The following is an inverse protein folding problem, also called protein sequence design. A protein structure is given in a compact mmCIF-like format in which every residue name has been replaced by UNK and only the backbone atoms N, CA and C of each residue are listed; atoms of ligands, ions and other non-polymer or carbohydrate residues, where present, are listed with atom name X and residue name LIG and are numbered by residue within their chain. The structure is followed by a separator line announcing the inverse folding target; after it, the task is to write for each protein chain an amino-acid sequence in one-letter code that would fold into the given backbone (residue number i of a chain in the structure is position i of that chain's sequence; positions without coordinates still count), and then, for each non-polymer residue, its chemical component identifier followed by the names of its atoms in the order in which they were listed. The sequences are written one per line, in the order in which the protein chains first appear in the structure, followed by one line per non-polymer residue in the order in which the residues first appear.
data_IF_310203527525
#
_entry.id   IF_310203527525
#
_cell.length_a   1.000
_cell.length_b   1.000
_cell.length_c   1.000
_cell.angle_alpha   90.00
_cell.angle_beta   90.00
_cell.angle_gamma   90.00
#
_symmetry.space_group_name_H-M   'P 1'
#
loop_
_entity.id
_entity.type
_entity.pdbx_description
1 polymer ?
#
# COMPACT_ATOMS: atom_id res chain seq x y z
N UNK A 1 15.72 -17.63 -20.94
CA UNK A 1 13.79 -17.39 -21.96
C UNK A 1 13.35 -19.13 -20.99
N UNK A 2 12.16 -18.52 -20.27
CA UNK A 2 11.37 -19.62 -19.98
C UNK A 2 10.97 -20.47 -20.96
N UNK A 3 10.99 -21.39 -21.54
CA UNK A 3 10.69 -22.22 -22.52
C UNK A 3 9.41 -22.69 -21.72
N UNK A 4 8.46 -23.00 -23.31
CA UNK A 4 7.35 -24.03 -23.39
C UNK A 4 5.93 -23.30 -21.60
N UNK A 5 6.68 -23.13 -20.50
CA UNK A 5 5.86 -22.74 -19.60
C UNK A 5 5.09 -21.50 -19.41
N UNK A 6 4.13 -21.27 -19.55
CA UNK A 6 3.33 -20.19 -19.60
C UNK A 6 3.55 -19.19 -17.67
N UNK A 7 4.15 -18.01 -17.67
CA UNK A 7 4.51 -17.90 -16.34
C UNK A 7 3.82 -16.93 -16.07
N UNK A 8 2.61 -16.94 -15.20
CA UNK A 8 1.22 -16.20 -14.14
C UNK A 8 1.81 -15.40 -13.44
N UNK A 9 3.13 -15.38 -13.04
CA UNK A 9 4.04 -13.72 -11.91
C UNK A 9 5.01 -14.24 -12.22
N UNK A 10 6.47 -13.32 -12.48
CA UNK A 10 7.70 -13.49 -12.39
C UNK A 10 8.33 -12.63 -11.48
N UNK A 11 8.53 -13.84 -10.11
CA UNK A 11 8.61 -12.39 -9.09
C UNK A 11 8.11 -11.48 -7.75
N UNK A 12 8.27 -10.67 -7.01
CA UNK A 12 7.46 -9.50 -6.43
C UNK A 12 7.29 -8.75 -7.63
N UNK A 13 5.82 -7.80 -7.60
CA UNK A 13 5.01 -7.20 -8.44
C UNK A 13 5.79 -6.00 -7.61
N UNK A 14 6.54 -4.66 -8.03
CA UNK A 14 7.19 -3.91 -7.79
C UNK A 14 5.88 -2.58 -7.34
N UNK A 15 5.31 -2.54 -8.80
CA UNK A 15 4.72 -1.91 -9.33
C UNK A 15 4.51 -1.54 -10.35
N UNK A 16 4.04 -0.48 -11.24
CA UNK A 16 4.04 -0.30 -12.64
C UNK A 16 4.89 1.37 -12.88
N UNK A 17 5.69 1.41 -13.72
CA UNK A 17 5.86 2.95 -14.03
C UNK A 17 4.75 3.59 -15.23
N UNK A 18 4.36 4.45 -15.18
CA UNK A 18 3.86 5.08 -15.92
C UNK A 18 4.33 6.98 -16.24
N UNK A 19 3.67 7.21 -17.22
CA UNK A 19 4.57 8.65 -17.46
C UNK A 19 4.69 9.84 -17.00
N UNK A 20 6.16 10.00 -16.17
CA UNK A 20 6.78 10.77 -14.77
C UNK A 20 6.26 9.91 -13.66
N UNK A 21 5.39 9.35 -13.59
CA UNK A 21 5.40 8.16 -11.69
C UNK A 21 5.49 6.70 -11.94
N UNK A 22 6.17 6.55 -10.64
CA UNK A 22 5.61 5.19 -10.07
C UNK A 22 4.21 4.74 -9.22
N UNK A 23 3.59 3.81 -9.59
CA UNK A 23 2.97 3.47 -8.94
C UNK A 23 3.02 1.91 -8.17
N UNK A 24 3.46 2.00 -6.96
CA UNK A 24 3.74 0.79 -6.09
C UNK A 24 2.88 -0.33 -6.05
N UNK A 25 2.95 -1.58 -6.04
CA UNK A 25 2.04 -2.29 -6.64
C UNK A 25 1.11 -3.07 -5.16
N UNK A 26 0.38 -3.30 -4.41
CA UNK A 26 -0.27 -3.97 -3.48
C UNK A 26 0.47 -5.11 -2.91
N UNK A 27 1.23 -5.89 -3.93
CA UNK A 27 1.80 -6.93 -3.33
C UNK A 27 3.40 -6.64 -3.14
N UNK A 28 3.93 -5.47 -3.50
CA UNK A 28 4.77 -4.93 -2.72
C UNK A 28 4.64 -4.67 -1.12
N UNK A 29 3.09 -3.50 -1.04
CA UNK A 29 3.40 -3.35 0.27
C UNK A 29 3.11 -4.75 1.61
N UNK A 30 2.35 -5.97 0.80
CA UNK A 30 2.94 -6.59 1.53
C UNK A 30 3.84 -7.44 2.06
N UNK A 31 4.60 -7.16 1.30
CA UNK A 31 6.09 -8.02 1.83
C UNK A 31 7.07 -7.00 2.12
N UNK A 32 6.85 -5.77 2.85
CA UNK A 32 7.78 -4.63 3.30
C UNK A 32 7.29 -4.72 5.38
N UNK A 33 8.23 -4.30 5.97
CA UNK A 33 8.17 -3.76 7.37
C UNK A 33 7.88 -2.12 7.06
N UNK A 34 7.54 -1.19 8.01
CA UNK A 34 8.03 -0.26 8.03
C UNK A 34 9.26 0.54 8.26
N UNK A 35 10.09 -0.10 8.63
CA UNK A 35 11.17 0.04 8.28
C UNK A 35 12.21 0.21 6.70
N UNK A 36 11.82 -0.71 5.99
CA UNK A 36 11.40 -0.67 4.59
C UNK A 36 11.42 0.05 3.46
N UNK A 37 10.10 1.00 3.88
CA UNK A 37 9.46 2.38 3.63
C UNK A 37 10.25 3.80 4.13
N UNK A 38 10.05 4.47 3.17
CA UNK A 38 10.41 6.12 3.51
C UNK A 38 9.32 6.72 4.14
N UNK A 39 8.08 6.43 4.02
CA UNK A 39 7.38 6.84 4.18
C UNK A 39 6.15 5.91 5.34
N UNK A 40 5.67 5.65 6.77
CA UNK A 40 4.71 4.98 6.49
C UNK A 40 3.52 5.46 8.01
N UNK A 41 2.66 4.68 8.01
CA UNK A 41 2.10 4.68 9.24
C UNK A 41 1.55 3.11 9.51
N UNK A 42 2.10 3.27 10.68
CA UNK A 42 1.70 2.55 11.77
C UNK A 42 0.25 1.87 13.09
N UNK A 43 -0.18 1.27 13.02
CA UNK A 43 -1.28 0.84 13.92
C UNK A 43 -1.29 -0.21 14.92
N UNK A 44 -2.08 -0.12 15.91
CA UNK A 44 -2.15 -1.50 16.61
C UNK A 44 -3.29 -1.93 15.81
N UNK A 45 -3.47 -3.40 16.09
CA UNK A 45 -4.42 -3.84 15.06
C UNK A 45 -6.06 -3.96 15.82
N UNK A 46 -6.24 -3.19 16.75
CA UNK A 46 -7.76 -2.51 17.50
C UNK A 46 -8.15 -1.23 17.00
N UNK A 47 -6.73 -0.47 16.07
CA UNK A 47 -7.09 0.55 15.80
C UNK A 47 -8.36 0.94 14.96
N UNK A 48 -9.46 1.85 14.96
CA UNK A 48 -10.60 1.58 14.00
C UNK A 48 -10.16 2.37 12.67
N UNK A 49 -8.92 2.99 12.66
CA UNK A 49 -8.63 3.85 11.13
C UNK A 49 -8.40 2.26 10.44
N UNK A 50 -7.79 1.43 10.70
CA UNK A 50 -7.04 0.56 10.16
C UNK A 50 -8.59 -0.28 9.37
N UNK A 51 -9.82 -0.16 9.95
CA UNK A 51 -10.77 -0.63 9.52
C UNK A 51 -11.54 0.38 8.37
N UNK A 52 -11.68 1.53 8.60
CA UNK A 52 -11.55 2.72 7.74
C UNK A 52 -10.87 2.35 6.34
N UNK A 53 -9.68 1.79 6.84
CA UNK A 53 -8.69 1.88 5.32
C UNK A 53 -8.92 0.49 4.73
N UNK A 54 -9.23 -0.59 5.21
CA UNK A 54 -9.41 -1.33 4.84
C UNK A 54 -10.58 -1.73 3.69
N UNK A 55 -11.56 -0.61 4.45
CA UNK A 55 -13.29 0.12 3.62
C UNK A 55 -12.42 0.63 2.49
N UNK A 56 -11.64 0.94 2.47
CA UNK A 56 -11.10 1.89 1.18
C UNK A 56 -11.42 3.22 1.25
N UNK A 57 -11.50 3.48 2.68
CA UNK A 57 -12.40 5.35 2.72
C UNK A 57 -10.32 5.92 3.01
N UNK A 58 -10.55 7.30 2.76
CA UNK A 58 -9.31 8.23 2.66
C UNK A 58 -9.46 8.48 4.33
N UNK A 59 -7.97 8.48 5.16
CA UNK A 59 -8.17 9.09 5.78
C UNK A 59 -7.48 10.23 6.21
N UNK A 60 -7.53 11.50 7.47
CA UNK A 60 -7.05 12.15 7.52
C UNK A 60 -5.82 12.18 8.46
N UNK A 61 -4.27 12.17 7.87
CA UNK A 61 -3.33 11.86 8.61
C UNK A 61 -1.99 13.11 7.79
N UNK A 62 -1.38 13.76 9.15
CA UNK A 62 -0.52 14.92 8.69
C UNK A 62 0.90 14.22 8.20
N UNK A 63 1.51 15.17 7.90
CA UNK A 63 2.85 14.56 7.67
C UNK A 63 3.14 15.10 5.79
N UNK A 64 4.65 14.62 5.59
CA UNK A 64 4.81 14.81 3.96
C UNK A 64 4.27 14.01 3.05
N UNK A 65 3.65 14.99 2.12
CA UNK A 65 3.19 14.54 0.97
C UNK A 65 3.68 12.93 0.02
N UNK A 66 3.19 12.13 -0.59
CA UNK A 66 3.81 11.00 -1.32
C UNK A 66 3.17 10.06 -1.01
N UNK A 67 3.77 8.93 -1.14
CA UNK A 67 3.46 7.74 -1.39
C UNK A 67 3.50 6.56 0.29
N UNK A 68 2.60 6.05 1.39
CA UNK A 68 3.09 6.25 2.79
C UNK A 68 2.43 4.56 2.72
N UNK A 69 3.36 3.95 3.34
CA UNK A 69 2.64 2.60 3.68
C UNK A 69 1.96 2.33 4.86
N UNK A 70 0.86 1.96 4.67
CA UNK A 70 -0.49 1.54 6.04
C UNK A 70 0.03 0.41 6.27
N UNK A 71 0.53 0.24 7.47
CA UNK A 71 0.67 -0.81 8.71
C UNK A 71 0.17 -1.23 9.68
N UNK A 72 -0.16 -2.51 10.51
CA UNK A 72 -0.04 -2.91 11.25
C UNK A 72 1.06 -4.11 12.63
N UNK A 73 1.20 -3.07 12.89
CA UNK A 73 2.06 -4.34 13.92
C UNK A 73 3.82 -4.09 13.28
N UNK A 74 4.23 -2.80 12.36
CA UNK A 74 5.08 -2.98 11.87
C UNK A 74 5.29 -3.60 10.28
N UNK A 75 3.91 -4.44 9.81
CA UNK A 75 3.89 -5.04 8.30
C UNK A 75 2.66 -4.41 7.98
N UNK A 76 2.86 -3.87 6.68
CA UNK A 76 2.53 -3.61 5.80
C UNK A 76 1.00 -3.97 5.05
N UNK A 77 -0.43 -3.46 5.33
CA UNK A 77 -1.21 -3.76 5.05
C UNK A 77 -1.68 -3.39 3.51
N UNK A 78 -0.89 -1.91 3.07
CA UNK A 78 -1.39 -1.62 1.68
C UNK A 78 -0.42 -0.14 1.46
N UNK A 79 -0.75 0.55 0.21
CA UNK A 79 -0.30 1.84 0.05
C UNK A 79 -1.70 2.70 0.26
N UNK A 80 -0.95 3.85 0.85
CA UNK A 80 -1.97 5.14 0.16
C UNK A 80 -0.90 6.34 0.01
N UNK A 81 -1.47 7.40 -0.59
CA UNK A 81 -1.54 8.49 -1.07
C UNK A 81 -1.69 9.77 -0.54
N UNK A 82 -0.78 10.13 0.27
CA UNK A 82 -1.03 11.06 0.80
C UNK A 82 -0.89 12.61 0.40
N UNK A 83 -1.57 13.23 0.37
CA UNK A 83 -2.04 14.70 -0.67
C UNK A 83 -2.59 15.85 0.62
N UNK A 84 -1.77 17.02 0.92
CA UNK A 84 -2.74 17.81 1.75
C UNK A 84 -2.82 17.35 3.12
N UNK A 85 -2.38 16.56 3.82
CA UNK A 85 -2.48 16.06 5.07
C UNK A 85 -3.72 15.14 5.27
N UNK A 86 -4.13 14.53 3.75
CA UNK A 86 -5.22 13.59 4.30
C UNK A 86 -4.61 12.18 3.08
N UNK A 87 -4.64 10.82 3.48
CA UNK A 87 -4.23 9.73 2.81
C UNK A 87 -5.47 9.40 1.76
N UNK A 88 -5.32 9.24 0.35
CA UNK A 88 -5.89 8.82 -0.54
C UNK A 88 -5.61 7.15 -0.60
N UNK A 89 -6.65 6.73 -0.52
CA UNK A 89 -6.69 4.58 -0.01
C UNK A 89 -6.08 4.20 -1.38
N UNK A 90 -4.93 3.39 -1.66
CA UNK A 90 -4.99 2.45 -2.74
C UNK A 90 -4.85 1.46 -2.52
N UNK A 91 -5.92 1.21 -1.41
CA UNK A 91 -5.95 -0.56 -1.32
C UNK A 91 -7.46 -0.88 -2.20
N UNK A 92 -6.38 -2.26 -2.75
CA UNK A 92 -7.15 -2.45 -3.67
C UNK A 92 -8.96 -2.83 -3.59
N UNK A 93 -9.84 -2.37 -4.75
CA UNK A 93 -10.94 -2.64 -4.72
C UNK A 93 -12.26 -3.63 -4.34
N UNK A 94 -10.99 -4.64 -5.18
CA UNK A 94 -11.62 -6.24 -4.63
C UNK A 94 -11.42 -6.71 -3.57
N UNK A 95 -10.40 -6.05 -2.42
CA UNK A 95 -9.79 -6.80 -1.19
C UNK A 95 -11.07 -5.81 -0.08
N UNK A 96 -11.58 -4.65 -0.62
CA UNK A 96 -12.05 -4.12 0.39
C UNK A 96 -12.95 -4.49 1.47
N UNK A 97 -13.35 -4.33 2.50
CA UNK A 97 -14.39 -5.06 3.92
C UNK A 97 -15.66 -4.02 3.42
N UNK A 98 -16.74 -4.67 3.27
CA UNK A 98 -17.71 -4.39 3.77
C UNK A 98 -17.98 -4.27 5.39
#
# INVERSE_FOLDING_TARGET
PAGRVRLVRYGLLLGEVRPGRFHPAHDLALALTVADAAQSVDRPPAHPQLAAYLSGAGLPETGPDGWVLMAVDGFGLGWGKRVGGRIKNHYPHYLRRR
#
